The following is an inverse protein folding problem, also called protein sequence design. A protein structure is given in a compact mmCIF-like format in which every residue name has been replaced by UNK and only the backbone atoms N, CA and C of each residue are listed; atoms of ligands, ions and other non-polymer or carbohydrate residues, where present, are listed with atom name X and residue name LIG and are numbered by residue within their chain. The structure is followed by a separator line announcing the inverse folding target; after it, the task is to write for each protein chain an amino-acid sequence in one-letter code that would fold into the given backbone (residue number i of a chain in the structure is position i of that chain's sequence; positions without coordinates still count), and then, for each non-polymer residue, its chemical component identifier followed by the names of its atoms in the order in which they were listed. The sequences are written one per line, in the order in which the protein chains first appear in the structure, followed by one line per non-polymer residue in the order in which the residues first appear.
data_IF_578077956637
#
_entry.id   IF_578077956637
#
_cell.length_a   1.000
_cell.length_b   1.000
_cell.length_c   1.000
_cell.angle_alpha   90.00
_cell.angle_beta   90.00
_cell.angle_gamma   90.00
#
_symmetry.space_group_name_H-M   'P 1'
#
loop_
_entity.id
_entity.type
_entity.pdbx_description
1 polymer ?
#
# COMPACT_ATOMS: atom_id res chain seq x y z
N UNK A 1 -0.86 7.21 -46.39
CA UNK A 1 0.08 6.27 -46.56
C UNK A 1 1.12 6.66 -45.68
N UNK A 2 1.40 6.89 -44.74
CA UNK A 2 1.69 5.32 -44.29
C UNK A 2 3.82 5.79 -44.28
N UNK A 3 4.79 5.44 -43.26
CA UNK A 3 5.92 6.04 -43.36
C UNK A 3 6.20 7.49 -42.50
N UNK A 4 6.83 7.73 -41.38
CA UNK A 4 8.04 6.72 -41.04
C UNK A 4 7.73 7.35 -38.87
N UNK A 5 7.03 6.19 -38.07
CA UNK A 5 7.72 5.57 -37.00
C UNK A 5 9.16 5.93 -36.68
N UNK A 6 9.51 7.34 -35.78
CA UNK A 6 10.79 6.88 -35.55
C UNK A 6 11.07 8.32 -34.56
N UNK A 7 10.21 8.70 -33.41
CA UNK A 7 10.43 9.80 -32.90
C UNK A 7 10.46 9.62 -31.01
N UNK A 8 9.43 8.45 -30.89
CA UNK A 8 9.22 8.23 -29.28
C UNK A 8 10.23 7.45 -29.10
N UNK A 9 11.44 8.26 -28.69
CA UNK A 9 12.45 8.30 -28.35
C UNK A 9 12.56 9.53 -27.21
N UNK A 10 12.82 9.72 -25.54
CA UNK A 10 14.35 9.42 -24.95
C UNK A 10 14.01 9.09 -24.01
N UNK A 11 13.00 9.11 -23.23
CA UNK A 11 12.33 8.60 -21.69
C UNK A 11 11.53 7.43 -21.33
N UNK A 12 12.09 6.37 -22.12
CA UNK A 12 10.96 5.20 -21.76
C UNK A 12 11.16 4.64 -20.11
N UNK A 13 10.38 5.06 -19.21
CA UNK A 13 10.12 4.81 -18.29
C UNK A 13 8.58 4.70 -18.97
N UNK A 14 8.55 3.59 -19.48
CA UNK A 14 7.23 2.97 -19.93
C UNK A 14 6.81 2.19 -18.70
N UNK A 15 6.03 2.69 -17.75
CA UNK A 15 5.58 2.29 -16.35
C UNK A 15 4.69 1.02 -16.90
N UNK A 16 5.60 0.31 -16.68
CA UNK A 16 5.11 -1.25 -17.46
C UNK A 16 3.83 -1.35 -16.77
N UNK A 17 2.85 -2.17 -17.18
CA UNK A 17 1.89 -3.00 -16.22
C UNK A 17 2.54 -3.81 -15.77
N UNK A 18 3.78 -4.80 -15.86
CA UNK A 18 4.17 -5.35 -14.76
C UNK A 18 4.90 -4.66 -13.81
N UNK A 19 5.75 -3.55 -13.79
CA UNK A 19 6.51 -2.56 -13.16
C UNK A 19 4.88 -1.92 -11.97
N UNK A 20 3.72 -1.97 -12.31
CA UNK A 20 2.95 -0.88 -11.96
C UNK A 20 2.58 -2.83 -10.77
N UNK A 21 2.23 -3.75 -11.07
CA UNK A 21 1.70 -4.58 -10.22
C UNK A 21 2.97 -5.09 -9.21
N UNK A 22 4.10 -5.57 -9.59
CA UNK A 22 5.01 -5.48 -8.76
C UNK A 22 5.21 -4.65 -7.38
N UNK A 23 4.91 -3.25 -7.75
CA UNK A 23 4.58 -2.23 -6.76
C UNK A 23 3.63 -2.32 -5.88
N UNK A 24 2.36 -2.12 -6.63
CA UNK A 24 1.56 -2.20 -5.50
C UNK A 24 0.93 -3.94 -4.86
N UNK A 25 1.71 -4.76 -5.78
CA UNK A 25 1.92 -6.29 -4.29
C UNK A 25 2.90 -5.68 -3.50
N UNK A 26 4.03 -5.08 -3.37
CA UNK A 26 4.75 -4.88 -2.23
C UNK A 26 4.29 -4.05 -1.42
N UNK A 27 3.30 -2.58 -1.67
CA UNK A 27 2.80 -1.82 -0.55
C UNK A 27 1.53 -2.50 -0.30
N UNK A 28 0.93 -3.80 -1.00
CA UNK A 28 -0.05 -4.42 0.08
C UNK A 28 0.12 -5.07 0.92
N UNK A 29 1.41 -5.89 0.79
CA UNK A 29 2.32 -6.63 1.53
C UNK A 29 2.77 -5.88 2.87
N UNK A 30 3.52 -4.55 2.42
CA UNK A 30 4.01 -3.74 3.50
C UNK A 30 2.94 -3.60 4.18
N UNK A 31 1.73 -3.01 4.19
CA UNK A 31 0.39 -2.52 4.44
C UNK A 31 -0.16 -3.17 5.43
N UNK A 32 0.20 -4.87 4.84
CA UNK A 32 -0.05 -6.35 5.61
C UNK A 32 0.77 -6.19 6.76
N UNK A 33 1.81 -6.44 6.78
CA UNK A 33 2.76 -6.35 7.72
C UNK A 33 2.85 -5.10 8.94
N UNK A 34 2.76 -4.49 8.74
CA UNK A 34 2.41 -2.93 9.14
C UNK A 34 0.98 -3.16 10.12
N UNK A 35 0.22 -3.89 9.68
CA UNK A 35 -1.34 -4.60 10.74
C UNK A 35 -0.67 -5.52 11.43
N UNK A 36 -0.44 -6.62 10.77
CA UNK A 36 -0.08 -7.52 11.89
C UNK A 36 0.88 -7.16 12.88
N UNK A 37 2.24 -6.29 13.10
CA UNK A 37 2.83 -5.69 13.49
C UNK A 37 2.03 -4.95 14.68
N UNK A 38 1.41 -3.92 14.60
CA UNK A 38 0.60 -3.18 14.83
C UNK A 38 -0.56 -4.49 15.98
N UNK A 39 -0.83 -5.42 15.72
CA UNK A 39 -1.79 -6.28 16.44
C UNK A 39 -0.45 -6.96 17.49
N UNK A 40 0.45 -7.31 16.93
CA UNK A 40 0.84 -7.85 17.89
C UNK A 40 1.79 -7.21 19.13
N UNK A 41 1.89 -5.77 18.78
CA UNK A 41 2.28 -4.68 19.87
C UNK A 41 0.74 -4.28 20.58
N UNK A 42 -0.24 -3.87 20.22
CA UNK A 42 -1.30 -4.23 21.09
C UNK A 42 -2.57 -4.52 21.01
N UNK A 43 -2.20 -6.19 20.60
CA UNK A 43 -2.96 -7.02 20.92
C UNK A 43 -4.60 -6.74 20.11
N UNK A 44 -4.38 -6.27 18.84
CA UNK A 44 -5.83 -6.02 18.46
C UNK A 44 -5.64 -5.38 17.17
N UNK A 45 -6.28 -5.79 15.85
CA UNK A 45 -5.91 -4.80 14.48
C UNK A 45 -6.52 -3.62 14.69
N UNK A 46 -6.01 -2.52 13.75
CA UNK A 46 -6.60 -1.60 13.62
C UNK A 46 -7.80 -1.04 13.43
N UNK A 47 -8.37 -0.12 13.48
CA UNK A 47 -9.67 0.05 13.05
C UNK A 47 -9.96 0.69 12.03
N UNK A 48 -8.48 1.93 11.83
CA UNK A 48 -8.46 2.39 10.09
C UNK A 48 -7.15 2.29 10.41
N UNK A 49 -6.83 2.25 8.85
CA UNK A 49 -5.32 2.08 8.41
C UNK A 49 -5.05 3.09 8.62
N UNK A 50 -5.47 4.93 9.40
CA UNK A 50 -4.53 5.63 9.86
C UNK A 50 -3.82 5.53 11.31
N UNK A 51 -4.51 4.86 11.75
CA UNK A 51 -4.13 4.12 13.43
C UNK A 51 -2.66 4.05 13.05
N UNK A 52 -2.20 3.03 12.24
CA UNK A 52 -0.87 2.56 11.54
C UNK A 52 0.16 3.86 11.48
N UNK A 53 -0.09 5.03 11.49
CA UNK A 53 0.40 6.42 11.40
C UNK A 53 0.45 7.52 12.70
N UNK A 54 0.36 6.75 13.67
CA UNK A 54 0.08 7.43 14.78
C UNK A 54 1.21 7.05 15.92
N UNK A 55 1.88 7.67 16.47
CA UNK A 55 2.52 7.02 17.43
C UNK A 55 1.90 6.39 18.80
N UNK A 56 1.46 5.36 18.64
CA UNK A 56 0.79 4.44 19.81
C UNK A 56 1.10 3.89 21.03
N UNK A 57 2.76 4.12 21.06
CA UNK A 57 3.76 3.59 21.77
C UNK A 57 4.49 4.77 22.70
N UNK A 58 4.29 5.02 23.72
CA UNK A 58 5.11 6.12 24.64
C UNK A 58 6.45 5.68 25.22
N UNK A 59 6.96 4.43 24.73
CA UNK A 59 8.20 3.86 24.75
C UNK A 59 9.41 5.16 24.04
N UNK A 60 10.81 5.09 24.48
CA UNK A 60 11.37 5.83 24.52
C UNK A 60 12.30 4.65 23.22
N UNK A 61 12.39 3.28 23.42
CA UNK A 61 12.81 2.52 22.95
C UNK A 61 12.00 2.71 21.04
N UNK A 62 10.50 3.27 20.90
CA UNK A 62 9.82 3.19 19.74
C UNK A 62 10.45 4.01 18.34
N UNK A 63 10.41 3.25 17.38
CA UNK A 63 11.42 3.91 16.24
C UNK A 63 10.43 4.66 15.62
N UNK A 64 8.91 4.98 15.57
CA UNK A 64 7.76 5.62 15.11
C UNK A 64 6.81 4.53 14.80
N UNK A 65 5.90 5.56 13.70
CA UNK A 65 4.45 5.20 13.28
C UNK A 65 5.07 3.78 12.31
N UNK A 66 4.39 3.01 12.81
CA UNK A 66 4.43 1.26 11.70
C UNK A 66 4.30 2.22 10.22
N UNK A 67 3.71 3.17 9.77
CA UNK A 67 3.93 3.99 8.60
C UNK A 67 4.01 4.90 8.55
N UNK A 68 4.87 5.99 8.21
CA UNK A 68 4.77 7.34 7.95
C UNK A 68 4.11 8.15 6.99
N UNK A 69 3.00 8.71 8.02
CA UNK A 69 2.18 9.42 7.01
C UNK A 69 2.85 10.84 6.26
N UNK A 70 2.60 10.18 4.73
CA UNK A 70 3.25 11.31 3.81
C UNK A 70 1.85 11.88 2.72
N UNK A 71 0.53 12.37 4.04
CA UNK A 71 -0.44 12.99 3.23
C UNK A 71 -1.73 11.47 3.02
N UNK A 72 -2.97 12.31 2.36
CA UNK A 72 -4.03 11.18 2.01
C UNK A 72 -3.67 10.00 1.34
N UNK A 73 -2.49 10.55 0.21
CA UNK A 73 -2.24 9.43 -0.61
C UNK A 73 -1.62 8.19 0.18
N UNK A 74 -1.24 8.45 1.19
CA UNK A 74 -0.34 7.22 2.23
C UNK A 74 -1.49 5.46 2.18
N UNK A 75 -2.99 5.90 1.54
CA UNK A 75 -3.42 4.63 1.92
C UNK A 75 -4.00 4.73 0.29
N UNK A 76 -3.56 5.57 -0.69
CA UNK A 76 -3.81 5.05 -2.16
C UNK A 76 -2.89 4.25 -3.20
N UNK A 77 -3.84 3.31 -3.71
CA UNK A 77 -2.93 2.34 -4.47
C UNK A 77 -2.44 3.33 -5.93
N UNK A 78 -1.61 2.50 -6.81
CA UNK A 78 -0.75 3.38 -7.64
C UNK A 78 -1.95 3.69 -9.11
N UNK A 79 -3.24 3.89 -8.66
CA UNK A 79 -4.54 4.21 -9.62
C UNK A 79 -4.76 4.95 -8.92
N UNK A 80 -4.48 5.95 -7.71
CA UNK A 80 -4.81 7.23 -6.78
C UNK A 80 -6.28 6.18 -5.92
N UNK A 81 -6.31 4.85 -5.93
CA UNK A 81 -7.65 4.82 -5.22
C UNK A 81 -7.19 4.30 -4.08
N UNK A 82 -8.32 4.58 -2.99
CA UNK A 82 -7.87 4.02 -1.77
C UNK A 82 -7.77 2.45 -1.38
N UNK A 83 -7.26 2.29 -0.42
CA UNK A 83 -7.10 0.80 -0.01
C UNK A 83 -8.56 0.69 0.32
N UNK A 84 -9.20 -0.63 0.86
CA UNK A 84 -10.55 -0.42 1.20
C UNK A 84 -9.85 -1.96 2.54
N UNK A 85 -10.21 -1.05 3.89
CA UNK A 85 -9.42 -1.98 5.00
C UNK A 85 -10.82 -2.36 5.91
N UNK A 86 -10.90 -3.40 6.54
CA UNK A 86 -12.70 -3.81 7.21
C UNK A 86 -11.57 -4.77 8.04
N UNK A 87 -11.90 -4.33 9.52
CA UNK A 87 -11.66 -4.90 10.74
C UNK A 87 -12.68 -5.98 10.96
N UNK A 88 -12.69 -7.16 11.51
CA UNK A 88 -13.43 -8.14 11.97
C UNK A 88 -13.39 -8.78 12.93
N UNK A 89 -12.29 -7.99 13.94
CA UNK A 89 -11.87 -8.46 15.19
C UNK A 89 -10.97 -9.73 15.23
N UNK A 90 -11.22 -10.72 15.02
CA UNK A 90 -10.77 -11.95 14.62
C UNK A 90 -9.46 -11.86 13.68
N UNK A 91 -9.48 -11.35 12.40
CA UNK A 91 -9.10 -11.39 11.12
C UNK A 91 -9.61 -9.60 10.38
N UNK A 92 -8.51 -9.46 9.42
CA UNK A 92 -8.85 -8.33 8.73
C UNK A 92 -8.93 -8.52 6.94
N UNK A 93 -9.19 -7.57 6.21
CA UNK A 93 -9.58 -7.81 4.85
C UNK A 93 -8.91 -6.41 4.21
N UNK A 94 -8.03 -6.74 3.69
CA UNK A 94 -7.17 -5.59 2.94
C UNK A 94 -7.57 -6.02 1.51
N UNK A 95 -7.56 -4.84 0.23
CA UNK A 95 -7.96 -4.82 -0.80
C UNK A 95 -7.36 -3.42 -1.86
N UNK A 96 -6.93 -3.75 -2.64
CA UNK A 96 -6.28 -2.70 -3.43
C UNK A 96 -7.51 -3.03 -4.78
N UNK A 97 -8.48 -1.77 -4.59
CA UNK A 97 -9.36 -1.84 -6.10
C UNK A 97 -8.97 -1.22 -6.80
N UNK A 98 -9.41 -2.08 -8.37
CA UNK A 98 -8.50 -1.98 -9.38
C UNK A 98 -7.32 -2.72 -10.15
N UNK A 99 -6.73 -3.48 -8.38
CA UNK A 99 -6.02 -4.38 -8.73
C UNK A 99 -6.00 -5.96 -8.30
N UNK A 100 -6.54 -6.41 -8.98
CA UNK A 100 -6.94 -7.72 -9.11
C UNK A 100 -5.27 -8.70 -8.96
N UNK A 101 -5.17 -9.06 -7.94
CA UNK A 101 -4.31 -9.80 -7.36
C UNK A 101 -4.61 -11.14 -7.70
N UNK A 102 -4.68 -11.66 -9.01
CA UNK A 102 -5.38 -12.91 -9.54
C UNK A 102 -4.61 -14.06 -8.46
N UNK A 103 -5.06 -14.48 -7.30
CA UNK A 103 -5.21 -15.74 -6.75
C UNK A 103 -5.34 -16.84 -7.39
N UNK A 104 -3.58 -16.83 -8.42
CA UNK A 104 -3.87 -18.55 -8.84
C UNK A 104 -3.15 -19.12 -7.79
#
# INVERSE_FOLDING_TARGET
MAFVEFAKGFLGIEDSPAKKAEHEKKKTEFLGIAICLFKEDLGRFPSELKELCFNQKNEESWEGPYINWQGESTFENIDERKYVFKNRGDRYELESPGYEINKN
#
